data_IF_664857268788
#
_entry.id   IF_664857268788
#
_cell.length_a   1.000
_cell.length_b   1.000
_cell.length_c   1.000
_cell.angle_alpha   90.00
_cell.angle_beta   90.00
_cell.angle_gamma   90.00
#
_symmetry.space_group_name_H-M   'P 1'
#
loop_
_entity.id
_entity.type
_entity.pdbx_description
1 polymer ?
#
# COMPACT_ATOMS: atom_id res chain seq x y z
N UNK A 1 -21.61 7.99 -19.57
CA UNK A 1 -22.97 8.21 -19.63
C UNK A 1 -23.39 8.97 -18.19
N UNK A 2 -22.67 8.58 -17.32
CA UNK A 2 -22.49 8.88 -15.84
C UNK A 2 -21.68 10.42 -15.63
N UNK A 3 -20.69 10.57 -16.10
CA UNK A 3 -19.55 11.71 -15.47
C UNK A 3 -20.53 12.97 -14.95
N UNK A 4 -19.73 12.89 -13.71
CA UNK A 4 -19.96 13.91 -13.26
C UNK A 4 -21.06 13.54 -12.35
N UNK A 5 -21.88 12.72 -12.45
CA UNK A 5 -22.91 12.40 -11.20
C UNK A 5 -22.16 11.78 -10.22
N UNK A 6 -22.59 12.28 -9.09
CA UNK A 6 -22.34 11.56 -7.78
C UNK A 6 -22.74 10.03 -7.45
N UNK A 7 -21.70 9.07 -7.10
CA UNK A 7 -22.26 7.60 -7.11
C UNK A 7 -23.70 7.01 -6.51
N UNK A 8 -23.62 7.45 -5.35
CA UNK A 8 -24.89 7.56 -4.64
C UNK A 8 -26.13 7.83 -5.59
N UNK A 9 -26.25 8.63 -6.75
CA UNK A 9 -27.00 8.69 -7.60
C UNK A 9 -26.94 8.67 -8.58
N UNK A 10 -26.21 7.73 -8.75
CA UNK A 10 -25.84 6.78 -10.12
C UNK A 10 -27.24 5.90 -10.64
N UNK A 11 -27.61 5.21 -9.27
CA UNK A 11 -28.02 3.79 -9.56
C UNK A 11 -29.48 4.43 -10.32
N UNK A 12 -30.39 5.52 -10.17
CA UNK A 12 -32.03 5.31 -10.60
C UNK A 12 -31.33 5.89 -11.96
N UNK A 13 -29.61 6.55 -12.04
CA UNK A 13 -29.94 6.55 -13.97
C UNK A 13 -29.44 5.43 -14.78
N UNK A 14 -28.70 4.42 -14.05
CA UNK A 14 -28.32 3.19 -14.32
C UNK A 14 -29.84 2.13 -14.62
N UNK A 15 -30.59 2.35 -14.14
CA UNK A 15 -31.64 1.42 -14.36
C UNK A 15 -32.22 2.38 -15.56
N UNK A 16 -32.44 3.48 -15.35
CA UNK A 16 -33.35 3.57 -16.16
C UNK A 16 -32.84 3.55 -17.64
N UNK A 17 -31.42 3.62 -17.76
CA UNK A 17 -30.73 3.51 -19.20
C UNK A 17 -30.84 1.76 -19.40
N UNK A 18 -30.86 1.42 -18.69
CA UNK A 18 -31.14 -0.14 -18.66
C UNK A 18 -32.79 -0.52 -19.48
N UNK A 19 -33.84 -0.06 -18.67
CA UNK A 19 -35.19 0.18 -19.07
C UNK A 19 -34.96 0.56 -20.99
N UNK A 20 -34.73 1.73 -21.21
CA UNK A 20 -34.38 2.14 -22.33
C UNK A 20 -33.99 1.58 -23.31
N UNK A 21 -32.80 0.50 -23.19
CA UNK A 21 -32.35 -0.30 -23.97
C UNK A 21 -32.84 -1.77 -23.76
N UNK A 22 -33.86 -1.60 -23.43
CA UNK A 22 -34.32 -3.25 -23.00
C UNK A 22 -33.57 -4.47 -22.07
N UNK A 23 -32.68 -3.59 -21.74
CA UNK A 23 -31.37 -4.68 -21.04
C UNK A 23 -31.96 -4.97 -19.47
N UNK A 24 -32.98 -4.33 -19.11
CA UNK A 24 -33.57 -4.87 -17.26
C UNK A 24 -34.85 -5.49 -17.12
N UNK A 25 -33.45 -7.00 -16.48
CA UNK A 25 -34.55 -8.21 -16.77
C UNK A 25 -35.64 -8.06 -14.96
N UNK A 26 -35.28 -7.22 -14.33
CA UNK A 26 -35.81 -7.42 -12.54
C UNK A 26 -34.91 -6.60 -11.88
N UNK A 27 -35.68 -5.32 -11.06
CA UNK A 27 -35.31 -4.05 -10.30
C UNK A 27 -35.84 -4.77 -8.90
N UNK A 28 -35.36 -4.84 -7.88
CA UNK A 28 -35.77 -4.61 -6.77
C UNK A 28 -34.97 -4.32 -5.39
N UNK A 29 -35.77 -3.74 -4.23
CA UNK A 29 -35.11 -3.17 -3.43
C UNK A 29 -34.85 -4.14 -2.52
N UNK A 30 -33.51 -4.31 -1.76
CA UNK A 30 -33.04 -5.32 -1.02
C UNK A 30 -32.52 -4.31 -0.03
N UNK A 31 -32.66 -4.91 1.21
CA UNK A 31 -32.55 -4.17 2.31
C UNK A 31 -31.66 -5.14 3.40
N UNK A 32 -30.53 -4.89 3.61
CA UNK A 32 -28.95 -5.69 4.01
C UNK A 32 -27.76 -4.89 4.63
N UNK A 33 -27.00 -5.33 5.59
CA UNK A 33 -25.63 -4.67 5.80
C UNK A 33 -25.19 -4.04 5.14
N UNK A 34 -24.23 -2.85 5.04
CA UNK A 34 -23.66 -2.31 4.32
C UNK A 34 -22.75 -1.83 5.32
N UNK A 35 -21.15 -1.83 4.11
CA UNK A 35 -19.90 -1.51 5.48
C UNK A 35 -19.18 -0.25 5.27
N UNK A 36 -19.43 0.06 6.35
CA UNK A 36 -19.14 1.56 6.55
C UNK A 36 -17.52 1.71 7.50
N UNK A 37 -16.65 2.85 7.32
CA UNK A 37 -15.45 2.91 7.58
C UNK A 37 -15.78 3.56 9.01
N UNK A 38 -15.15 3.04 10.29
CA UNK A 38 -15.52 3.44 12.07
C UNK A 38 -15.36 4.79 12.21
N UNK A 39 -14.75 5.51 11.39
CA UNK A 39 -14.43 7.14 11.65
C UNK A 39 -15.57 8.10 11.07
N UNK A 40 -15.95 7.82 9.16
CA UNK A 40 -16.46 8.59 8.69
C UNK A 40 -18.06 8.22 8.59
N UNK A 41 -18.35 6.99 9.24
CA UNK A 41 -19.86 6.75 9.02
C UNK A 41 -20.08 6.82 7.63
N UNK A 42 -19.84 7.09 6.51
CA UNK A 42 -20.22 6.91 5.47
C UNK A 42 -20.72 5.69 4.88
N UNK A 43 -20.85 5.19 3.97
CA UNK A 43 -21.22 4.31 3.17
C UNK A 43 -19.84 3.87 2.31
N UNK A 44 -18.95 2.74 2.24
CA UNK A 44 -18.23 2.51 0.99
C UNK A 44 -18.55 2.50 -0.30
N UNK A 45 -17.47 2.93 -0.57
CA UNK A 45 -17.35 2.52 -2.26
C UNK A 45 -16.28 1.93 -3.01
N UNK A 46 -16.53 1.39 -3.84
CA UNK A 46 -15.78 0.38 -4.35
C UNK A 46 -14.97 1.29 -5.67
N UNK A 47 -14.04 1.07 -5.76
CA UNK A 47 -13.38 2.22 -7.04
C UNK A 47 -11.96 1.39 -7.16
N UNK A 48 -11.52 1.30 -8.36
CA UNK A 48 -10.34 0.98 -9.43
C UNK A 48 -9.27 1.97 -9.04
N UNK A 49 -8.31 1.94 -8.29
CA UNK A 49 -6.79 3.30 -8.59
C UNK A 49 -5.45 2.28 -8.99
N UNK A 50 -4.92 2.78 -9.37
CA UNK A 50 -3.43 2.32 -9.49
C UNK A 50 -2.76 1.94 -8.07
N UNK A 51 -2.11 0.93 -7.63
CA UNK A 51 -1.59 0.32 -6.32
C UNK A 51 -0.09 0.10 -6.91
N UNK A 52 0.21 0.19 -5.76
CA UNK A 52 1.64 -0.67 -5.63
C UNK A 52 1.71 -1.71 -5.14
N UNK A 53 1.93 -3.15 -5.29
CA UNK A 53 2.10 -4.36 -5.16
C UNK A 53 3.59 -4.42 -4.39
N UNK A 54 4.09 -5.47 -3.37
CA UNK A 54 5.54 -6.08 -3.12
C UNK A 54 5.11 -7.59 -3.57
N UNK A 55 5.86 -8.06 -4.67
CA UNK A 55 5.31 -9.28 -4.87
C UNK A 55 5.85 -10.44 -4.17
N UNK A 56 4.86 -11.58 -3.24
CA UNK A 56 5.25 -12.42 -2.76
C UNK A 56 5.71 -13.49 -3.55
N UNK A 57 5.97 -13.69 -4.97
CA UNK A 57 7.15 -14.64 -5.99
C UNK A 57 7.87 -14.37 -6.45
N UNK A 58 8.44 -12.64 -6.31
CA UNK A 58 9.27 -12.45 -6.66
C UNK A 58 10.77 -12.89 -5.68
N UNK A 59 11.88 -12.98 -5.89
CA UNK A 59 12.87 -12.98 -5.43
C UNK A 59 12.46 -13.96 -4.01
N UNK A 60 11.46 -14.95 -4.40
CA UNK A 60 10.99 -16.06 -3.62
C UNK A 60 11.08 -15.73 -2.02
N UNK A 61 10.05 -14.60 -1.90
CA UNK A 61 9.88 -13.96 -0.59
C UNK A 61 8.72 -14.49 0.46
N UNK A 62 8.06 -15.59 0.14
CA UNK A 62 7.41 -16.17 0.58
C UNK A 62 7.44 -17.66 0.96
N UNK A 63 8.47 -17.74 0.11
CA UNK A 63 9.33 -19.09 0.85
C UNK A 63 10.29 -18.88 1.57
N UNK A 64 10.91 -17.70 1.57
CA UNK A 64 11.87 -17.40 2.50
C UNK A 64 11.41 -16.57 3.55
N UNK A 65 10.25 -16.40 3.67
CA UNK A 65 9.02 -16.05 4.86
C UNK A 65 8.82 -17.19 5.61
N UNK A 66 7.95 -18.11 4.99
CA UNK A 66 7.72 -19.37 5.35
C UNK A 66 8.87 -20.35 6.38
N UNK A 67 10.19 -20.49 5.20
CA UNK A 67 11.10 -21.07 6.25
C UNK A 67 11.82 -20.05 7.42
N UNK A 68 11.58 -19.01 7.49
CA UNK A 68 11.74 -18.10 8.72
C UNK A 68 10.86 -18.57 10.03
N UNK A 69 9.45 -18.94 9.44
CA UNK A 69 8.30 -18.91 10.54
C UNK A 69 8.78 -20.26 11.09
N UNK A 70 8.90 -20.99 10.36
CA UNK A 70 9.55 -22.68 10.83
C UNK A 70 10.49 -22.90 11.14
N UNK A 71 11.71 -22.27 11.38
CA UNK A 71 13.05 -21.87 12.32
C UNK A 71 12.71 -20.93 13.78
N UNK A 72 11.58 -20.39 13.47
CA UNK A 72 10.72 -19.28 15.29
C UNK A 72 9.78 -20.18 15.81
N UNK A 73 10.59 -20.10 16.90
CA UNK A 73 9.87 -20.98 18.35
C UNK A 73 9.15 -19.91 18.58
N UNK A 74 7.09 -20.82 18.78
CA UNK A 74 5.46 -18.86 19.04
C UNK A 74 5.66 -19.43 20.12
N UNK A 75 5.27 -18.91 20.86
CA UNK A 75 4.14 -19.02 22.37
C UNK A 75 3.18 -18.10 22.28
N UNK A 76 1.87 -18.62 22.26
CA UNK A 76 1.00 -20.01 21.66
C UNK A 76 1.42 -20.71 20.78
N UNK A 77 1.66 -21.84 20.23
CA UNK A 77 2.19 -22.68 19.00
C UNK A 77 1.54 -22.53 17.89
N UNK A 78 -0.04 -22.14 18.47
CA UNK A 78 -1.05 -22.12 17.49
C UNK A 78 -0.55 -20.89 16.71
N UNK A 79 -0.13 -19.97 16.87
CA UNK A 79 0.26 -18.15 16.38
C UNK A 79 1.00 -19.11 15.22
N UNK A 80 1.74 -19.97 15.20
CA UNK A 80 2.65 -20.79 14.07
C UNK A 80 1.73 -20.82 12.83
N UNK A 81 0.88 -21.76 13.19
CA UNK A 81 -0.05 -22.33 12.18
C UNK A 81 -0.94 -21.50 11.37
N UNK A 82 -1.12 -20.48 12.47
CA UNK A 82 -2.20 -19.18 11.58
C UNK A 82 -1.38 -18.20 10.44
N UNK A 83 -0.14 -18.10 11.11
CA UNK A 83 0.57 -17.04 9.96
C UNK A 83 1.35 -17.98 9.13
N UNK A 84 1.72 -19.29 9.15
CA UNK A 84 1.86 -20.12 8.31
C UNK A 84 1.30 -20.40 7.29
N UNK A 85 0.11 -20.36 7.45
CA UNK A 85 -1.34 -20.52 6.56
C UNK A 85 -1.51 -18.96 6.23
N UNK A 86 -1.51 -17.62 6.58
CA UNK A 86 -1.66 -17.00 6.10
C UNK A 86 -0.79 -16.43 5.16
N UNK A 87 0.26 -16.52 5.03
CA UNK A 87 2.14 -16.61 4.47
C UNK A 87 1.06 -17.30 2.89
N UNK A 88 1.21 -18.75 3.33
CA UNK A 88 0.94 -19.58 1.85
C UNK A 88 0.04 -19.18 1.06
N UNK A 89 -1.30 -18.74 1.51
CA UNK A 89 -2.63 -18.29 0.98
C UNK A 89 -2.72 -17.16 0.47
N UNK A 90 -1.47 -16.04 0.81
CA UNK A 90 -1.23 -14.51 1.01
C UNK A 90 -0.97 -14.37 -1.04
N UNK A 91 -2.29 -13.49 -1.25
CA UNK A 91 -1.84 -12.77 -2.67
C UNK A 91 -0.50 -11.60 -2.62
N UNK A 92 0.18 -10.86 -3.54
CA UNK A 92 0.83 -9.89 -3.54
C UNK A 92 0.30 -9.01 -2.39
N UNK A 93 1.11 -8.37 -1.78
CA UNK A 93 0.96 -7.14 -0.57
C UNK A 93 1.03 -5.97 -1.18
N UNK A 94 -0.53 -5.21 -1.40
CA UNK A 94 -0.52 -3.77 -1.71
C UNK A 94 0.03 -2.84 -0.36
N UNK A 95 0.94 -2.72 -0.83
CA UNK A 95 1.80 -0.96 0.20
C UNK A 95 0.83 0.08 -0.24
N UNK A 96 0.60 0.79 -1.18
CA UNK A 96 0.08 1.78 -1.19
C UNK A 96 -1.09 2.27 -0.71
N UNK A 97 -1.15 3.42 -0.11
CA UNK A 97 -2.36 4.15 0.45
C UNK A 97 -2.24 5.76 -0.36
N UNK A 98 -3.62 5.77 -0.18
CA UNK A 98 -4.03 7.27 -0.96
C UNK A 98 -4.57 8.01 0.67
N UNK A 99 -3.55 8.40 1.47
CA UNK A 99 -3.73 9.29 2.49
C UNK A 99 -2.87 10.60 3.06
N UNK A 100 -3.25 11.51 3.47
CA UNK A 100 -2.56 12.70 3.29
C UNK A 100 -1.30 12.51 4.68
N UNK A 101 -1.55 11.82 5.48
CA UNK A 101 -0.24 11.28 6.57
C UNK A 101 0.42 9.73 6.33
N UNK A 102 1.45 9.45 6.09
CA UNK A 102 2.55 8.52 6.85
C UNK A 102 3.88 8.91 5.36
N UNK A 103 4.50 7.44 5.81
CA UNK A 103 5.47 7.73 4.59
C UNK A 103 5.22 8.17 3.12
N UNK A 104 5.94 8.59 2.27
CA UNK A 104 5.94 8.65 1.18
C UNK A 104 6.11 7.48 0.01
N UNK A 105 5.79 7.17 -0.32
CA UNK A 105 6.61 6.30 -1.62
C UNK A 105 7.10 6.84 -2.58
N UNK A 106 8.29 7.18 -2.70
CA UNK A 106 9.33 8.28 -3.20
C UNK A 106 9.38 7.44 -5.31
N UNK A 107 8.38 7.01 -5.57
CA UNK A 107 8.68 6.93 -7.12
C UNK A 107 7.96 8.14 -8.05
N UNK A 108 8.77 8.24 -9.04
CA UNK A 108 8.54 9.09 -10.03
C UNK A 108 7.88 8.22 -11.17
N UNK A 109 6.93 9.01 -11.48
CA UNK A 109 5.97 8.29 -13.07
C UNK A 109 6.50 9.68 -14.18
N UNK A 110 6.93 8.75 -15.11
CA UNK A 110 6.85 9.16 -16.58
C UNK A 110 5.19 9.93 -16.80
N UNK A 111 4.80 11.56 -17.00
CA UNK A 111 3.45 11.31 -17.49
C UNK A 111 2.88 11.02 -18.56
N UNK A 112 3.77 10.64 -19.63
CA UNK A 112 3.30 10.65 -20.94
C UNK A 112 3.26 8.76 -21.13
N UNK A 113 4.25 7.59 -20.58
CA UNK A 113 4.07 6.56 -20.67
C UNK A 113 3.34 5.76 -19.66
N UNK A 114 3.19 6.71 -18.13
CA UNK A 114 2.87 6.02 -16.78
C UNK A 114 3.50 5.26 -16.28
N UNK A 115 4.78 4.87 -17.08
CA UNK A 115 6.15 4.00 -16.04
C UNK A 115 6.46 4.74 -14.88
N UNK A 116 6.88 3.97 -14.01
CA UNK A 116 7.84 4.03 -13.03
C UNK A 116 9.60 4.41 -13.95
N UNK A 117 10.08 5.69 -13.10
CA UNK A 117 11.00 5.59 -13.12
C UNK A 117 12.13 4.82 -12.49
N UNK A 118 12.70 4.02 -13.10
CA UNK A 118 13.53 2.98 -12.46
C UNK A 118 15.45 3.10 -12.56
N UNK A 119 15.70 4.14 -12.17
CA UNK A 119 16.95 4.73 -11.87
C UNK A 119 17.66 4.61 -10.71
N UNK A 120 18.90 3.28 -10.32
CA UNK A 120 19.19 3.08 -8.95
C UNK A 120 20.00 4.07 -8.06
N UNK A 121 20.09 5.88 -9.52
CA UNK A 121 21.38 7.48 -9.00
C UNK A 121 19.86 7.86 -8.01
N UNK A 122 18.60 7.79 -9.11
CA UNK A 122 17.35 8.58 -8.05
C UNK A 122 17.68 7.97 -7.05
N UNK A 123 17.00 6.69 -7.03
CA UNK A 123 16.94 6.30 -5.86
C UNK A 123 17.79 6.27 -4.52
N UNK A 124 18.85 6.25 -4.87
CA UNK A 124 20.22 6.51 -4.00
C UNK A 124 20.39 7.97 -3.10
N UNK A 125 19.80 8.70 -4.11
CA UNK A 125 19.86 10.30 -3.86
C UNK A 125 18.80 10.67 -2.75
N UNK A 126 17.55 10.32 -3.47
CA UNK A 126 16.44 9.94 -2.28
C UNK A 126 16.79 9.51 -1.24
N UNK A 127 16.75 8.58 -0.84
CA UNK A 127 17.57 7.93 0.13
C UNK A 127 18.60 8.93 1.05
N UNK A 128 19.25 9.68 0.69
CA UNK A 128 20.18 10.69 0.85
C UNK A 128 19.74 11.50 1.62
N UNK A 129 18.60 11.80 0.63
CA UNK A 129 17.98 12.80 1.42
C UNK A 129 17.45 13.19 2.11
N UNK A 130 16.24 11.98 2.49
CA UNK A 130 15.64 11.65 3.45
C UNK A 130 16.01 11.38 4.94
N UNK A 131 17.62 10.61 4.78
CA UNK A 131 18.35 10.34 6.00
C UNK A 131 18.75 11.84 6.62
N UNK A 132 18.72 12.94 5.93
CA UNK A 132 19.31 14.11 6.28
C UNK A 132 18.17 14.83 6.70
N UNK A 133 16.91 15.57 5.79
CA UNK A 133 15.91 15.59 6.06
C UNK A 133 14.53 15.27 6.31
N UNK A 134 14.42 13.80 6.55
CA UNK A 134 13.41 13.09 6.74
C UNK A 134 12.82 13.16 5.23
N UNK A 135 11.40 12.31 5.48
CA UNK A 135 10.77 11.86 4.31
C UNK A 135 9.70 12.64 4.13
N UNK A 136 8.89 13.89 4.88
CA UNK A 136 8.31 14.74 4.53
C UNK A 136 9.09 15.94 3.23
N UNK A 137 10.72 15.85 3.07
CA UNK A 137 10.74 16.56 1.73
C UNK A 137 10.30 16.37 0.73
N UNK A 138 9.56 15.36 0.63
CA UNK A 138 9.81 14.78 -0.65
C UNK A 138 7.91 15.42 -1.18
N UNK A 139 7.04 15.92 -0.41
CA UNK A 139 5.68 16.24 -0.31
C UNK A 139 6.17 18.16 -0.54
N UNK A 140 7.28 18.93 0.09
CA UNK A 140 7.33 20.26 0.11
C UNK A 140 8.46 20.79 -0.85
N UNK A 141 10.04 19.76 -1.47
CA UNK A 141 10.70 20.20 -1.97
C UNK A 141 10.66 19.92 -3.55
N UNK A 142 11.06 20.32 -4.50
CA UNK A 142 11.15 20.49 -6.12
C UNK A 142 11.39 19.19 -6.38
N UNK A 143 11.18 18.53 -7.53
CA UNK A 143 11.44 17.67 -8.03
C UNK A 143 12.12 17.73 -8.92
N UNK A 144 12.99 18.48 -8.85
CA UNK A 144 14.39 19.11 -9.09
C UNK A 144 15.63 18.22 -8.59
N UNK A 145 15.19 18.53 -7.28
CA UNK A 145 16.22 18.36 -5.52
C UNK A 145 16.52 16.53 -6.27
N UNK A 146 15.46 15.63 -6.02
CA UNK A 146 15.46 14.36 -6.28
C UNK A 146 16.06 13.59 -7.75
N UNK A 147 15.46 14.47 -9.09
CA UNK A 147 15.59 13.76 -9.99
C UNK A 147 17.24 14.03 -10.72
N UNK A 148 17.65 15.19 -10.10
CA UNK A 148 18.90 16.20 -10.52
C UNK A 148 18.48 16.56 -12.05
N UNK A 149 19.64 16.85 -12.51
CA UNK A 149 19.96 16.95 -13.78
C UNK A 149 19.92 16.40 -14.95
N UNK A 150 19.81 14.94 -14.36
CA UNK A 150 19.74 13.98 -15.80
C UNK A 150 18.29 13.66 -16.28
N UNK A 151 17.33 14.07 -15.56
CA UNK A 151 15.89 14.04 -16.33
C UNK A 151 15.15 15.25 -15.68
N UNK A 152 14.46 15.81 -17.23
CA UNK A 152 13.00 16.82 -16.77
C UNK A 152 12.34 16.95 -16.01
N UNK A 153 12.02 18.37 -15.19
CA UNK A 153 10.88 17.41 -14.15
C UNK A 153 9.40 17.48 -14.66
N UNK A 154 9.58 18.24 -15.79
CA UNK A 154 8.42 18.43 -17.18
C UNK A 154 7.57 16.96 -17.43
N UNK A 155 8.53 15.77 -17.24
CA UNK A 155 8.56 14.93 -18.02
C UNK A 155 7.84 13.86 -16.83
N UNK A 156 7.83 14.26 -15.62
CA UNK A 156 7.83 13.24 -14.59
C UNK A 156 6.82 14.02 -13.22
N UNK A 157 6.35 12.83 -12.67
CA UNK A 157 5.73 13.51 -11.53
C UNK A 157 5.54 12.69 -10.19
N UNK A 158 5.49 13.09 -9.35
CA UNK A 158 6.11 12.60 -7.85
C UNK A 158 4.28 11.49 -8.00
N UNK A 159 4.73 10.47 -7.07
CA UNK A 159 3.71 10.02 -6.45
C UNK A 159 3.39 10.45 -5.13
N UNK A 160 2.21 10.32 -4.95
CA UNK A 160 1.35 11.43 -3.60
C UNK A 160 1.18 9.82 -2.60
N UNK A 161 1.15 8.59 -3.26
CA UNK A 161 0.97 8.02 -2.67
C UNK A 161 1.80 7.54 -1.03
N UNK A 162 0.95 7.03 0.60
CA UNK A 162 1.94 6.80 0.92
C UNK A 162 2.14 5.01 1.02
N UNK A 163 2.95 4.81 1.73
CA UNK A 163 3.17 3.51 2.60
C UNK A 163 2.15 3.10 3.47
N UNK A 164 2.00 1.41 3.88
CA UNK A 164 1.36 0.83 4.83
C UNK A 164 1.35 1.01 5.47
N UNK A 165 0.81 1.17 6.84
CA UNK A 165 1.69 1.22 8.30
C UNK A 165 2.02 -0.14 8.63
N UNK A 166 1.68 -1.07 8.50
CA UNK A 166 2.36 -2.71 8.13
C UNK A 166 3.48 -2.99 7.58
N UNK A 167 3.84 -1.91 6.81
CA UNK A 167 5.39 -1.88 6.62
C UNK A 167 6.22 -1.03 7.60
N UNK A 168 5.72 -0.04 7.75
CA UNK A 168 6.54 0.64 8.83
C UNK A 168 6.66 0.19 9.82
N UNK A 169 5.64 -1.02 10.58
CA UNK A 169 5.93 -1.82 11.37
C UNK A 169 7.00 -2.87 11.03
N UNK A 170 6.57 -3.23 10.11
CA UNK A 170 7.69 -4.27 9.65
C UNK A 170 9.00 -4.03 9.48
N UNK A 171 9.80 -2.69 9.19
CA UNK A 171 10.86 -2.56 9.25
C UNK A 171 11.33 -1.82 10.28
N UNK A 172 10.83 -2.44 11.64
CA UNK A 172 11.31 -1.52 12.96
C UNK A 172 12.62 -1.56 13.39
N UNK A 173 12.89 -3.33 12.53
CA UNK A 173 14.20 -4.18 13.09
C UNK A 173 15.21 -3.41 12.48
N UNK A 174 14.93 -2.66 11.09
CA UNK A 174 16.33 -1.90 9.86
C UNK A 174 16.46 -0.46 11.11
N UNK A 175 15.23 0.27 11.34
CA UNK A 175 15.88 1.50 11.83
C UNK A 175 15.88 1.78 13.53
N UNK A 176 15.84 0.73 14.34
CA UNK A 176 15.59 0.75 15.73
C UNK A 176 17.02 -0.85 16.05
N UNK A 177 16.69 -1.78 15.85
CA UNK A 177 17.95 -2.70 16.34
C UNK A 177 18.87 -2.49 15.53
N UNK A 178 19.23 -2.16 14.24
CA UNK A 178 20.18 -2.32 13.66
C UNK A 178 20.93 -1.08 13.76
N UNK A 179 20.55 -0.01 13.92
CA UNK A 179 20.41 1.17 14.08
C UNK A 179 21.59 1.81 15.23
N UNK A 180 20.67 1.24 16.18
CA UNK A 180 21.07 1.77 17.59
C UNK A 180 22.19 0.35 18.56
N UNK A 181 22.92 0.61 18.78
CA UNK A 181 24.53 0.09 19.52
C UNK A 181 23.78 -0.43 20.72
N UNK A 182 22.84 -0.67 21.73
CA UNK A 182 22.60 -0.59 22.82
C UNK A 182 21.80 -1.80 22.60
N UNK A 183 21.45 -2.04 21.61
CA UNK A 183 20.59 -3.03 21.14
C UNK A 183 20.90 -3.88 20.10
N UNK A 184 20.46 -5.30 20.44
CA UNK A 184 20.58 -6.80 19.44
C UNK A 184 19.93 -6.93 18.14
N UNK A 185 20.11 -7.43 16.87
CA UNK A 185 19.27 -7.81 16.14
C UNK A 185 20.48 -9.18 15.45
N UNK A 186 19.53 -10.25 15.17
CA UNK A 186 17.98 -10.23 15.35
C UNK A 186 17.44 -10.34 16.29
N UNK A 187 15.90 -9.66 16.88
CA UNK A 187 15.62 -9.37 17.92
C UNK A 187 15.67 -11.09 18.79
N UNK A 188 15.99 -11.14 20.38
CA UNK A 188 15.69 -12.42 21.31
C UNK A 188 14.00 -12.59 21.21
N UNK A 189 13.24 -11.84 21.32
CA UNK A 189 11.58 -12.03 21.90
C UNK A 189 10.78 -10.93 20.75
N UNK A 190 10.16 -11.20 20.23
CA UNK A 190 8.95 -10.83 19.12
C UNK A 190 7.58 -10.50 19.99
N UNK A 191 6.93 -9.53 20.61
CA UNK A 191 5.72 -10.00 21.13
C UNK A 191 5.12 -8.93 20.36
N UNK A 192 3.73 -9.84 20.13
CA UNK A 192 2.70 -9.09 19.07
C UNK A 192 1.33 -9.50 19.32
N UNK A 193 0.70 -9.16 19.51
CA UNK A 193 -1.09 -9.12 19.35
C UNK A 193 -1.56 -10.15 18.03
N UNK A 194 -2.52 -10.95 18.61
CA UNK A 194 -2.78 -12.08 17.83
C UNK A 194 -3.40 -11.33 16.17
N UNK A 195 -4.11 -10.41 16.56
CA UNK A 195 -4.73 -9.17 15.47
C UNK A 195 -3.33 -9.03 13.99
N UNK A 196 -2.13 -9.14 14.85
CA UNK A 196 -1.13 -9.28 13.57
C UNK A 196 -1.11 -10.23 12.32
N UNK A 197 -2.10 -11.42 12.81
CA UNK A 197 -1.77 -12.52 12.22
C UNK A 197 -3.06 -12.76 11.24
N UNK A 198 -3.57 -12.00 10.74
CA UNK A 198 -4.45 -11.56 9.81
C UNK A 198 -3.87 -11.19 8.31
#
# INVERSE_FOLDING_TARGET
YFTNTHIFKADPLVIEKLKEQNKLLKNEKLNHSYPHPWRSKAPLIYRATPQWFISMQKNNLRDKAIKAINETVFYPNIGKERLLSMVEGRPDWCVSRQRVWGVPLPIFINKKTREPLRDQKVIDRIASIYEKQGSDCWFTDDSKVFLGDEYNTNDYEKLNDIVEVWFDSGSTHSFVLEKREDLKWPADMYLEGSDQHR
#
